data_IF_700680615284
#
_entry.id   IF_700680615284
#
_cell.length_a   1.000
_cell.length_b   1.000
_cell.length_c   1.000
_cell.angle_alpha   90.00
_cell.angle_beta   90.00
_cell.angle_gamma   90.00
#
_symmetry.space_group_name_H-M   'P 1'
#
loop_
_entity.id
_entity.type
_entity.pdbx_description
1 polymer ?
#
# COMPACT_ATOMS: atom_id res chain seq x y z
N UNK A 1 -21.35 3.11 3.96
CA UNK A 1 -22.01 2.85 2.84
C UNK A 1 -21.22 2.72 1.68
N UNK A 2 -21.86 2.11 0.63
CA UNK A 2 -20.81 1.16 -0.73
C UNK A 2 -21.55 2.71 -1.43
N UNK A 3 -20.64 3.49 -2.07
CA UNK A 3 -20.80 4.22 -3.50
C UNK A 3 -20.61 3.45 -5.00
N UNK A 4 -21.73 3.69 -5.63
CA UNK A 4 -21.43 3.07 -7.02
C UNK A 4 -20.32 3.98 -7.93
N UNK A 5 -19.96 3.69 -8.35
CA UNK A 5 -18.59 4.55 -8.89
C UNK A 5 -18.71 4.19 -11.00
N UNK A 6 -18.72 4.90 -11.55
CA UNK A 6 -18.42 4.37 -13.06
C UNK A 6 -16.71 3.69 -13.42
N UNK A 7 -16.64 3.26 -14.22
CA UNK A 7 -15.40 2.55 -14.69
C UNK A 7 -14.45 3.71 -14.66
N UNK A 8 -14.65 4.52 -14.82
CA UNK A 8 -13.58 5.34 -15.11
C UNK A 8 -13.22 6.61 -14.03
N UNK A 9 -13.93 6.47 -13.25
CA UNK A 9 -13.64 6.93 -11.32
C UNK A 9 -12.98 5.84 -10.77
N UNK A 10 -13.17 4.78 -10.81
CA UNK A 10 -12.55 3.24 -10.40
C UNK A 10 -11.40 3.06 -10.62
N UNK A 11 -11.14 3.23 -11.87
CA UNK A 11 -9.63 3.36 -12.32
C UNK A 11 -8.42 4.27 -11.66
N UNK A 12 -9.00 5.23 -11.48
CA UNK A 12 -8.34 6.48 -10.22
C UNK A 12 -8.63 6.57 -8.90
N UNK A 13 -9.57 6.31 -8.34
CA UNK A 13 -9.86 5.90 -7.51
C UNK A 13 -8.84 5.29 -6.15
N UNK A 14 -7.89 5.57 -5.54
CA UNK A 14 -7.01 5.50 -4.62
C UNK A 14 -7.15 4.87 -3.50
N UNK A 15 -7.17 3.36 -3.50
CA UNK A 15 -7.33 2.74 -2.42
C UNK A 15 -6.10 1.79 -1.08
N UNK A 16 -5.53 2.75 -1.62
CA UNK A 16 -4.17 2.43 -0.95
C UNK A 16 -2.51 2.99 -1.39
N UNK A 17 -1.58 2.61 -0.73
CA UNK A 17 -0.24 2.73 -1.82
C UNK A 17 0.20 1.48 -1.73
N UNK A 18 0.87 0.91 -2.83
CA UNK A 18 1.99 -0.01 -2.82
C UNK A 18 3.61 0.61 -1.75
N UNK A 19 3.71 -0.18 -1.25
CA UNK A 19 4.98 -0.21 -0.10
C UNK A 19 5.97 -1.08 -0.63
N UNK A 20 7.16 -0.85 -1.16
CA UNK A 20 8.14 -1.94 -1.24
C UNK A 20 9.05 -1.93 0.25
N UNK A 21 9.01 -2.99 0.66
CA UNK A 21 10.16 -3.81 1.63
C UNK A 21 11.00 -3.26 0.96
N UNK A 22 12.57 -3.26 1.09
CA UNK A 22 14.00 -2.82 0.20
C UNK A 22 14.88 -4.17 1.16
N UNK A 23 14.29 -4.34 2.92
CA UNK A 23 15.34 -5.37 3.05
C UNK A 23 14.68 -6.74 2.08
N UNK A 24 13.83 -7.09 1.63
CA UNK A 24 13.27 -8.39 1.62
C UNK A 24 13.44 -8.21 0.40
N UNK A 25 13.09 -7.07 -0.94
CA UNK A 25 12.85 -7.21 -2.27
C UNK A 25 14.58 -7.77 -2.71
N UNK A 26 14.25 -8.38 -3.38
CA UNK A 26 15.45 -9.04 -4.71
C UNK A 26 16.41 -8.39 -4.88
N UNK A 27 16.04 -7.01 -5.70
CA UNK A 27 17.03 -6.25 -6.36
C UNK A 27 17.58 -5.24 -5.09
N UNK A 28 17.08 -4.99 -4.55
CA UNK A 28 17.49 -3.75 -2.78
C UNK A 28 18.08 -4.69 -2.37
N UNK A 29 17.96 -5.78 -1.51
CA UNK A 29 19.04 -6.55 -0.72
C UNK A 29 19.75 -6.95 -2.13
N UNK A 30 19.99 -6.55 -3.06
CA UNK A 30 21.39 -6.81 -3.95
C UNK A 30 21.40 -8.34 -4.58
N UNK A 31 20.40 -9.60 -3.95
CA UNK A 31 19.96 -11.03 -4.43
C UNK A 31 20.07 -11.30 -5.80
N UNK A 32 19.34 -10.65 -6.06
CA UNK A 32 18.83 -11.33 -7.68
C UNK A 32 17.97 -10.39 -8.78
N UNK A 33 18.04 -10.05 -9.38
CA UNK A 33 17.76 -9.25 -10.68
C UNK A 33 16.09 -9.42 -10.66
N UNK A 34 15.34 -8.49 -10.59
CA UNK A 34 13.08 -8.90 -10.74
C UNK A 34 12.69 -7.67 -10.59
N UNK A 35 11.79 -7.85 -11.80
CA UNK A 35 10.74 -7.02 -12.37
C UNK A 35 9.64 -7.10 -12.24
N UNK A 36 9.06 -8.61 -12.00
CA UNK A 36 7.62 -8.87 -11.86
C UNK A 36 6.92 -7.49 -11.21
N UNK A 37 6.88 -6.94 -10.45
CA UNK A 37 5.78 -5.64 -9.91
C UNK A 37 5.71 -4.83 -10.77
N UNK A 38 7.19 -3.87 -11.98
CA UNK A 38 7.13 -3.28 -12.47
C UNK A 38 6.16 -3.18 -14.08
N UNK A 39 6.63 -5.30 -14.48
CA UNK A 39 5.82 -5.16 -15.51
C UNK A 39 4.64 -5.27 -15.04
N UNK A 40 3.90 -6.23 -13.91
CA UNK A 40 2.26 -6.02 -13.35
C UNK A 40 1.62 -4.94 -13.48
N UNK A 41 2.45 -3.58 -13.01
CA UNK A 41 1.95 -2.61 -13.36
C UNK A 41 1.51 -1.79 -14.64
N UNK A 42 2.80 -2.05 -15.16
CA UNK A 42 2.68 -1.43 -16.88
C UNK A 42 1.26 -2.62 -17.48
N UNK A 43 1.59 -3.71 -17.40
CA UNK A 43 0.41 -4.63 -18.37
C UNK A 43 -1.14 -4.18 -17.83
N UNK A 44 -1.34 -3.49 -16.48
CA UNK A 44 -2.69 -3.02 -16.00
C UNK A 44 -2.77 -1.92 -16.20
N UNK A 45 -1.49 -0.65 -17.08
CA UNK A 45 -1.90 0.39 -17.38
C UNK A 45 -1.84 1.48 -16.54
N UNK A 46 -1.36 1.18 -15.11
CA UNK A 46 -0.99 2.17 -14.56
C UNK A 46 0.48 3.01 -14.23
N UNK A 47 1.23 2.23 -14.81
CA UNK A 47 2.56 3.03 -15.13
C UNK A 47 3.21 3.65 -13.63
N UNK A 48 3.00 3.05 -12.59
CA UNK A 48 2.72 3.60 -11.33
C UNK A 48 4.58 2.90 -10.87
N UNK A 49 5.42 2.04 -11.20
CA UNK A 49 6.15 1.80 -10.51
C UNK A 49 7.37 1.67 -11.95
N UNK A 50 8.61 2.57 -11.14
CA UNK A 50 9.77 2.76 -12.13
C UNK A 50 11.18 1.86 -11.26
N UNK A 51 11.98 2.16 -12.48
CA UNK A 51 13.48 1.75 -11.73
C UNK A 51 14.59 2.44 -11.31
N UNK A 52 14.73 2.69 -10.45
CA UNK A 52 15.83 2.70 -9.58
C UNK A 52 17.30 1.84 -9.74
N UNK A 53 18.45 2.46 -9.44
CA UNK A 53 19.64 1.70 -9.41
C UNK A 53 20.12 1.49 -8.61
N UNK A 54 20.31 0.49 -7.49
CA UNK A 54 21.04 0.47 -6.25
C UNK A 54 22.01 -0.65 -6.37
N UNK A 55 23.21 -0.67 -5.47
CA UNK A 55 24.05 -1.44 -5.47
C UNK A 55 25.26 -1.14 -6.54
N UNK A 56 25.29 -0.01 -7.18
CA UNK A 56 26.28 0.66 -8.63
C UNK A 56 27.47 0.59 -8.13
N UNK A 57 28.78 -0.06 -8.57
CA UNK A 57 29.70 0.15 -8.09
C UNK A 57 30.84 1.33 -8.79
N UNK A 58 30.89 2.12 -8.09
CA UNK A 58 32.15 3.51 -8.41
C UNK A 58 33.50 2.98 -8.73
N UNK A 59 34.02 3.40 -10.09
CA UNK A 59 35.56 3.72 -10.86
C UNK A 59 36.28 4.27 -9.65
N UNK A 60 37.51 4.40 -9.78
CA UNK A 60 38.46 5.25 -8.85
C UNK A 60 38.47 6.70 -9.35
N UNK A 61 37.45 6.80 -10.38
CA UNK A 61 37.10 8.11 -10.69
C UNK A 61 36.09 8.83 -10.59
N UNK A 62 34.95 7.57 -10.15
CA UNK A 62 33.49 8.21 -9.19
C UNK A 62 32.24 8.07 -10.03
N UNK A 63 32.49 6.88 -10.93
CA UNK A 63 31.78 7.27 -12.22
C UNK A 63 31.52 5.42 -11.90
N UNK A 64 30.05 5.38 -12.40
CA UNK A 64 29.10 3.92 -12.47
C UNK A 64 29.92 3.10 -13.43
N UNK A 65 30.33 1.69 -12.53
CA UNK A 65 30.82 0.80 -13.42
C UNK A 65 29.48 0.29 -14.28
N UNK A 66 29.35 0.20 -15.57
CA UNK A 66 28.24 -0.38 -16.68
C UNK A 66 28.22 -1.85 -16.53
N UNK A 67 27.34 -1.83 -15.79
CA UNK A 67 26.54 -3.79 -16.23
C UNK A 67 26.92 -3.68 -14.43
N UNK A 68 27.21 -3.16 -13.31
CA UNK A 68 27.00 -3.21 -12.00
C UNK A 68 25.40 -2.71 -11.50
N UNK A 69 25.40 -3.46 -10.13
CA UNK A 69 24.31 -3.00 -9.73
C UNK A 69 22.86 -3.81 -9.89
N UNK A 70 21.62 -3.61 -9.62
CA UNK A 70 20.20 -3.92 -10.11
C UNK A 70 19.84 -2.90 -9.89
N UNK A 71 18.90 -3.17 -10.81
CA UNK A 71 17.37 -1.93 -11.12
C UNK A 71 16.13 -2.69 -10.14
N UNK A 72 16.20 -1.82 -9.45
CA UNK A 72 15.06 -1.89 -8.20
C UNK A 72 13.81 -1.19 -8.46
N UNK A 73 12.87 -1.56 -7.92
CA UNK A 73 11.62 -0.68 -8.00
C UNK A 73 11.18 0.06 -6.93
N UNK A 74 10.65 1.27 -8.01
CA UNK A 74 9.97 2.62 -7.30
C UNK A 74 8.70 3.31 -7.33
N UNK A 75 7.79 3.03 -6.27
CA UNK A 75 6.50 3.59 -6.33
C UNK A 75 6.53 4.78 -6.33
N UNK A 76 5.46 5.35 -7.39
CA UNK A 76 5.03 6.58 -7.82
C UNK A 76 3.89 6.78 -6.92
N UNK A 77 3.79 7.62 -5.98
CA UNK A 77 2.61 7.59 -4.97
C UNK A 77 1.53 7.87 -5.52
N UNK A 78 1.61 9.54 -6.67
CA UNK A 78 0.80 9.90 -7.08
C UNK A 78 -0.23 8.80 -8.48
N UNK A 79 0.68 8.04 -8.97
CA UNK A 79 -0.21 7.11 -10.09
C UNK A 79 -0.43 6.15 -9.46
N UNK A 80 -0.05 5.56 -8.03
CA UNK A 80 -0.45 4.47 -7.54
C UNK A 80 -2.07 4.55 -7.25
N UNK A 81 -2.83 3.42 -7.50
CA UNK A 81 -4.14 3.40 -6.93
C UNK A 81 -4.18 2.70 -6.08
N UNK A 82 -2.93 1.73 -5.69
CA UNK A 82 -3.48 0.31 -4.76
C UNK A 82 -3.93 -0.73 -5.36
N UNK A 83 -4.00 -0.77 -6.25
CA UNK A 83 -4.76 -2.33 -7.14
C UNK A 83 -4.55 -3.99 -6.69
N UNK A 84 -2.79 -3.91 -6.01
CA UNK A 84 -2.70 -4.99 -5.31
C UNK A 84 -2.16 -6.20 -6.50
N UNK A 85 -2.03 -5.73 -7.26
CA UNK A 85 -1.57 -6.56 -8.94
C UNK A 85 -0.19 -6.80 -8.49
N UNK A 86 0.73 -6.09 -8.15
CA UNK A 86 2.23 -6.16 -7.89
C UNK A 86 2.46 -6.77 -6.64
N UNK A 87 1.59 -6.85 -5.92
CA UNK A 87 1.65 -7.38 -4.06
C UNK A 87 1.54 -9.30 -4.89
N UNK A 88 0.30 -9.29 -5.52
CA UNK A 88 -0.20 -10.97 -5.85
C UNK A 88 1.11 -11.12 -6.61
N UNK A 89 1.27 -10.48 -7.78
CA UNK A 89 2.75 -11.14 -8.36
C UNK A 89 3.89 -11.27 -7.57
N UNK A 90 4.01 -11.05 -7.39
CA UNK A 90 5.49 -10.89 -5.91
C UNK A 90 4.92 -11.97 -5.19
N UNK A 91 3.79 -12.20 -4.33
CA UNK A 91 3.85 -13.60 -3.73
C UNK A 91 3.36 -14.60 -4.34
N UNK A 92 2.95 -14.84 -6.00
CA UNK A 92 2.99 -15.97 -6.52
C UNK A 92 4.04 -16.47 -6.85
N UNK A 93 4.87 -15.74 -7.82
CA UNK A 93 5.85 -16.32 -8.14
C UNK A 93 7.29 -16.35 -7.04
N UNK A 94 7.67 -15.31 -6.42
CA UNK A 94 8.70 -15.31 -5.01
C UNK A 94 8.93 -16.05 -4.33
N UNK A 95 7.31 -16.19 -3.74
CA UNK A 95 6.89 -17.00 -2.29
C UNK A 95 6.24 -18.71 -2.58
N UNK A 96 5.48 -18.15 -3.23
CA UNK A 96 4.76 -19.59 -3.62
C UNK A 96 5.68 -20.64 -5.01
N UNK A 97 6.21 -19.83 -5.69
CA UNK A 97 6.48 -20.80 -7.09
C UNK A 97 8.18 -20.93 -6.57
N UNK A 98 8.51 -20.11 -6.56
CA UNK A 98 10.41 -20.08 -6.57
C UNK A 98 10.89 -20.35 -5.24
N UNK A 99 9.99 -20.14 -3.88
CA UNK A 99 10.38 -19.97 -2.41
C UNK A 99 11.71 -19.29 -2.13
N UNK A 100 11.63 -18.28 -3.00
CA UNK A 100 12.87 -16.90 -2.54
C UNK A 100 12.97 -16.03 -1.48
N UNK A 101 11.62 -15.49 -1.11
CA UNK A 101 10.49 -14.99 -0.25
C UNK A 101 10.00 -15.92 0.67
N UNK A 102 9.91 -15.75 1.84
CA UNK A 102 8.71 -16.18 2.66
C UNK A 102 7.42 -14.96 2.98
N UNK A 103 7.85 -13.62 2.15
CA UNK A 103 6.52 -12.85 1.80
C UNK A 103 7.00 -11.84 0.87
N UNK A 104 5.96 -11.35 0.37
CA UNK A 104 5.59 -10.49 -0.52
C UNK A 104 6.68 -9.47 -0.48
N UNK A 105 7.83 -8.53 -1.12
CA UNK A 105 8.40 -7.45 -0.83
C UNK A 105 7.98 -6.45 -1.02
N UNK A 106 6.63 -6.39 -1.75
CA UNK A 106 5.40 -5.63 -2.12
C UNK A 106 4.38 -5.56 -1.26
N UNK A 107 3.59 -4.45 -0.68
CA UNK A 107 2.43 -5.01 0.20
C UNK A 107 1.82 -3.25 -0.10
N UNK A 108 0.49 -4.07 -0.47
CA UNK A 108 -0.59 -2.23 -0.61
C UNK A 108 -1.11 -2.32 1.18
N UNK A 109 -0.76 -0.98 1.64
CA UNK A 109 -1.09 -0.68 2.72
C UNK A 109 -2.23 0.70 2.23
N UNK A 110 -3.73 1.51 3.02
CA UNK A 110 -4.42 1.49 3.29
C UNK A 110 -4.06 2.81 4.19
N UNK A 111 -4.81 3.67 4.50
CA UNK A 111 -4.92 4.69 5.56
C UNK A 111 -4.37 5.96 4.96
N UNK A 112 -4.22 7.07 5.82
CA UNK A 112 -3.90 8.52 5.84
C UNK A 112 -2.92 8.67 5.16
N UNK A 113 -2.95 9.42 3.62
CA UNK A 113 -2.63 9.72 2.74
C UNK A 113 -1.84 8.59 1.59
N UNK A 114 -2.20 7.11 2.25
CA UNK A 114 -2.55 6.30 1.17
C UNK A 114 -3.55 6.48 0.12
N UNK A 115 -4.90 6.35 0.52
CA UNK A 115 -5.88 6.45 0.09
C UNK A 115 -6.71 7.32 0.10
N UNK A 116 -7.58 7.42 -1.30
CA UNK A 116 -8.90 8.37 -1.35
C UNK A 116 -9.77 8.07 -0.34
N UNK A 117 -10.30 9.02 0.01
CA UNK A 117 -11.61 8.70 1.43
C UNK A 117 -12.99 9.70 0.47
N UNK A 118 -13.15 9.70 -0.19
CA UNK A 118 -14.26 10.74 -0.74
C UNK A 118 -15.83 9.65 -0.28
N UNK A 119 -16.67 10.43 0.05
CA UNK A 119 -18.13 10.41 -0.01
C UNK A 119 -18.84 10.96 -1.12
N UNK A 120 -18.55 12.20 -1.52
CA UNK A 120 -19.00 12.78 -2.88
C UNK A 120 -18.23 13.36 -3.29
N UNK A 121 -18.50 13.62 -4.51
CA UNK A 121 -17.50 14.28 -5.29
C UNK A 121 -16.62 12.62 -6.98
N UNK A 122 -15.47 13.47 -7.91
CA UNK A 122 -15.12 13.14 -8.47
C UNK A 122 -13.74 12.55 -8.28
N UNK A 123 -13.65 11.22 -8.19
CA UNK A 123 -11.85 11.15 -8.56
C UNK A 123 -11.33 11.55 -9.27
N UNK A 124 -11.78 11.09 -10.63
CA UNK A 124 -11.05 12.66 -11.91
C UNK A 124 -10.84 13.88 -11.41
N UNK A 125 -11.45 14.40 -10.83
CA UNK A 125 -11.41 15.98 -10.31
C UNK A 125 -10.43 16.17 -9.23
N UNK A 126 -10.19 15.18 -8.93
CA UNK A 126 -9.30 14.92 -7.64
C UNK A 126 -7.96 14.80 -8.19
N UNK A 127 -7.61 13.63 -9.05
CA UNK A 127 -6.45 13.93 -9.73
C UNK A 127 -5.79 15.03 -10.29
N UNK A 128 -7.20 15.54 -10.83
CA UNK A 128 -6.84 16.56 -11.86
C UNK A 128 -5.99 18.06 -11.19
N UNK A 129 -6.43 18.21 -10.23
CA UNK A 129 -6.25 18.96 -8.96
C UNK A 129 -5.12 18.33 -8.65
N UNK A 130 -4.18 17.78 -8.63
CA UNK A 130 -2.89 17.73 -8.23
C UNK A 130 -1.83 17.31 -9.37
N UNK A 131 -2.12 17.16 -10.55
CA UNK A 131 -1.36 17.30 -11.33
C UNK A 131 -1.87 18.71 -12.00
N UNK A 132 -2.31 19.89 -11.61
CA UNK A 132 -1.74 21.11 -11.58
C UNK A 132 -0.75 21.90 -10.79
N UNK A 133 0.02 22.62 -11.61
CA UNK A 133 1.06 23.08 -10.77
C UNK A 133 0.88 23.94 -9.31
N UNK A 134 1.19 23.57 -8.47
CA UNK A 134 1.22 23.86 -7.19
C UNK A 134 0.89 25.40 -6.73
N UNK A 135 0.35 26.55 -7.88
CA UNK A 135 0.54 27.71 -7.09
C UNK A 135 -0.34 28.03 -5.86
N UNK A 136 0.71 28.84 -5.28
CA UNK A 136 0.24 29.10 -3.59
C UNK A 136 -0.84 30.02 -3.54
N UNK A 137 -1.89 29.24 -3.77
CA UNK A 137 -3.34 30.23 -3.68
C UNK A 137 -3.20 30.37 -2.02
N UNK A 138 -2.86 31.97 -1.89
CA UNK A 138 -3.01 32.64 -0.50
C UNK A 138 -4.09 32.02 0.30
N UNK A 139 -3.99 31.28 1.22
CA UNK A 139 -4.88 30.81 2.31
C UNK A 139 -5.38 31.99 3.08
N UNK A 140 -6.45 32.37 3.08
CA UNK A 140 -7.09 33.50 3.67
C UNK A 140 -7.95 32.79 4.86
N UNK A 141 -7.02 33.07 5.53
CA UNK A 141 -7.85 32.48 7.66
C UNK A 141 -8.98 33.17 7.49
N UNK A 142 -10.40 32.09 7.63
CA UNK A 142 -11.75 32.80 8.76
C UNK A 142 -10.81 33.03 9.76
N UNK A 143 -11.03 34.17 9.99
CA UNK A 143 -10.96 34.47 12.12
C UNK A 143 -12.50 34.26 12.33
N UNK A 144 -12.86 33.14 12.75
CA UNK A 144 -13.52 32.45 13.47
C UNK A 144 -13.26 32.40 14.98
N UNK A 145 -13.78 33.42 15.87
CA UNK A 145 -13.91 33.44 17.00
C UNK A 145 -14.48 32.09 17.75
N UNK A 146 -14.20 31.55 18.62
CA UNK A 146 -14.15 30.87 19.58
C UNK A 146 -15.06 30.98 20.86
N UNK A 147 -16.51 30.37 20.51
CA UNK A 147 -17.26 29.96 21.90
C UNK A 147 -16.62 29.35 23.11
N UNK A 148 -16.22 29.41 24.13
CA UNK A 148 -16.65 28.90 25.25
C UNK A 148 -17.75 28.55 25.42
N UNK A 149 -17.53 27.14 25.78
CA UNK A 149 -18.81 26.28 27.14
C UNK A 149 -18.54 25.03 27.32
N UNK A 150 -18.10 24.89 28.60
CA UNK A 150 -19.10 24.67 29.84
C UNK A 150 -19.47 23.67 29.78
N UNK A 151 -18.74 22.83 31.21
CA UNK A 151 -18.69 21.89 31.87
C UNK A 151 -20.14 21.03 32.38
N UNK A 152 -20.15 20.35 31.74
CA UNK A 152 -21.18 19.31 31.96
C UNK A 152 -21.05 18.12 31.45
N UNK A 153 -20.81 17.01 33.00
CA UNK A 153 -20.94 15.69 32.73
C UNK A 153 -22.49 14.93 33.33
N UNK A 154 -23.29 14.63 32.45
CA UNK A 154 -24.16 13.58 32.72
C UNK A 154 -23.42 12.16 32.90
N UNK A 155 -23.70 11.62 33.86
CA UNK A 155 -24.06 10.56 34.80
C UNK A 155 -24.86 9.63 34.23
N UNK A 156 -24.99 8.81 33.39
CA UNK A 156 -26.32 7.82 32.53
C UNK A 156 -26.57 6.94 31.86
N UNK A 157 -26.55 5.61 32.57
CA UNK A 157 -26.65 4.24 31.90
C UNK A 157 -25.96 3.47 30.77
N UNK A 158 -26.55 2.59 30.86
CA UNK A 158 -25.44 1.61 29.36
C UNK A 158 -26.62 0.95 29.25
N UNK A 159 -27.57 1.16 28.26
CA UNK A 159 -28.52 -0.36 28.12
C UNK A 159 -28.04 -1.59 27.13
N UNK A 160 -26.99 -1.53 26.91
CA UNK A 160 -26.42 -3.06 26.14
C UNK A 160 -25.27 -3.53 27.13
N UNK A 161 -26.26 -4.32 28.31
CA UNK A 161 -25.34 -5.64 28.92
C UNK A 161 -25.11 -6.84 27.83
N UNK A 162 -23.90 -6.98 27.35
CA UNK A 162 -23.68 -7.98 26.49
C UNK A 162 -22.86 -9.07 27.94
N UNK A 163 -23.72 -9.62 27.98
CA UNK A 163 -23.00 -11.15 29.21
C UNK A 163 -21.77 -11.48 28.49
N UNK A 164 -20.70 -11.59 29.48
CA UNK A 164 -19.79 -12.43 29.08
C UNK A 164 -19.91 -13.78 29.16
N UNK A 165 -19.91 -14.75 27.91
CA UNK A 165 -20.39 -16.19 28.09
C UNK A 165 -18.54 -16.96 28.38
N UNK A 166 -17.93 -17.13 28.92
CA UNK A 166 -16.69 -17.77 29.02
C UNK A 166 -17.35 -19.26 28.33
N UNK A 167 -17.16 -19.17 27.19
CA UNK A 167 -17.22 -21.39 26.69
C UNK A 167 -15.60 -21.61 26.07
N UNK A 168 -15.26 -22.21 27.22
CA UNK A 168 -14.11 -23.38 26.59
C UNK A 168 -14.24 -24.09 25.77
N UNK A 169 -13.78 -24.12 25.02
CA UNK A 169 -13.61 -24.92 24.15
C UNK A 169 -12.54 -25.76 24.03
N UNK A 170 -12.79 -26.88 24.16
CA UNK A 170 -11.76 -28.65 24.43
C UNK A 170 -11.54 -28.49 22.86
N UNK A 171 -10.23 -28.55 22.46
CA UNK A 171 -9.86 -29.70 21.42
C UNK A 171 -9.80 -30.76 21.75
N UNK A 172 -10.58 -31.64 20.94
CA UNK A 172 -9.85 -32.84 21.31
C UNK A 172 -7.78 -33.42 20.44
N UNK A 173 -7.45 -33.66 21.02
CA UNK A 173 -6.12 -34.55 20.68
C UNK A 173 -6.69 -35.93 19.76
N UNK A 174 -6.00 -35.25 18.08
CA UNK A 174 -6.02 -36.36 17.85
C UNK A 174 -4.40 -36.59 17.27
N UNK A 175 -4.38 -38.14 17.69
CA UNK A 175 -3.49 -39.03 17.93
C UNK A 175 -2.67 -39.48 16.88
N UNK A 176 -1.55 -39.14 16.72
CA UNK A 176 -0.43 -39.79 16.02
C UNK A 176 -0.50 -41.05 15.21
N UNK A 177 -0.68 -40.32 13.64
CA UNK A 177 -1.11 -41.80 13.00
C UNK A 177 0.27 -41.61 11.90
N UNK A 178 1.09 -43.20 11.99
CA UNK A 178 2.48 -43.54 11.21
C UNK A 178 1.57 -43.20 9.58
N UNK A 179 2.45 -42.60 8.78
CA UNK A 179 2.51 -43.18 7.40
C UNK A 179 3.47 -44.25 7.25
N UNK A 180 3.21 -45.28 6.34
CA UNK A 180 4.24 -46.27 5.69
C UNK A 180 4.19 -45.35 4.02
N UNK A 181 5.06 -45.12 3.50
CA UNK A 181 5.58 -45.33 2.45
C UNK A 181 6.66 -44.19 1.69
#
# INVERSE_FOLDING_TARGET
AIRALPLEEKRVARMGLAIVNESTCLPFAQREACDLCVQECDAAGYHAIEYTQVGVELDETGQPIEGTGYAAPVVLADQCVGCGLCQTRCHVINVKDRHVLSASAIIVEAGEGKEDRMMTGSYLELRRGRDAPNTPETRTQPSGTRPQSGHGSPSGDDPFGIGSTDSEVEIPDTGTGESPF
#
